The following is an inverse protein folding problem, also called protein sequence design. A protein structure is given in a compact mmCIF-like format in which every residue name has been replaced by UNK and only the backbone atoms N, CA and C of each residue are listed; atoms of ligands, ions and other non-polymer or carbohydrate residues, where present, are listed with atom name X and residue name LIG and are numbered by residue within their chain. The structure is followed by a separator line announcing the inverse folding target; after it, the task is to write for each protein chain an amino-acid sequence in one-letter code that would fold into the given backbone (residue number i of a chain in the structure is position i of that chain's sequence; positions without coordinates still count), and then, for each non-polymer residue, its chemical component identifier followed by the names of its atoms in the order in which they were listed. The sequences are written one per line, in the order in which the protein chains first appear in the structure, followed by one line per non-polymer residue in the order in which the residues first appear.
data_IF_399907433429
#
_entry.id   IF_399907433429
#
_cell.length_a   1.000
_cell.length_b   1.000
_cell.length_c   1.000
_cell.angle_alpha   90.00
_cell.angle_beta   90.00
_cell.angle_gamma   90.00
#
_symmetry.space_group_name_H-M   'P 1'
#
loop_
_entity.id
_entity.type
_entity.pdbx_description
1 polymer ?
#
# COMPACT_ATOMS: atom_id res chain seq x y z
N UNK A 1 -20.27 17.42 4.31
CA UNK A 1 -19.78 17.26 3.56
C UNK A 1 -19.97 15.70 3.56
N UNK A 2 -19.94 14.52 2.20
CA UNK A 2 -20.29 13.41 2.15
C UNK A 2 -18.98 12.93 1.97
N UNK A 3 -18.01 11.69 1.88
CA UNK A 3 -17.22 10.84 1.43
C UNK A 3 -17.20 10.01 1.21
N UNK A 4 -16.80 9.23 0.16
CA UNK A 4 -16.70 7.44 -0.35
C UNK A 4 -15.71 6.93 0.03
N UNK A 5 -15.12 6.42 0.80
CA UNK A 5 -13.47 5.25 1.01
C UNK A 5 -13.85 4.06 0.19
N UNK A 6 -13.58 3.62 -1.37
CA UNK A 6 -13.79 2.53 -1.85
C UNK A 6 -12.73 1.68 -1.59
N UNK A 7 -12.88 0.12 -0.94
CA UNK A 7 -11.98 -0.71 -0.83
C UNK A 7 -12.77 -1.61 0.51
N UNK A 8 -12.37 -2.70 1.03
CA UNK A 8 -12.22 -3.16 2.41
C UNK A 8 -11.45 -3.70 3.07
N UNK A 9 -10.03 -3.42 2.66
CA UNK A 9 -8.86 -3.73 3.46
C UNK A 9 -8.57 -2.97 4.92
N UNK A 10 -7.64 -3.24 5.71
CA UNK A 10 -6.93 -2.60 6.60
C UNK A 10 -6.32 -1.09 6.42
N UNK A 11 -6.22 -0.72 4.98
CA UNK A 11 -5.67 0.36 4.49
C UNK A 11 -6.98 1.32 4.37
N UNK A 12 -7.92 0.98 3.70
CA UNK A 12 -9.26 1.59 3.74
C UNK A 12 -10.13 1.61 5.39
N UNK A 13 -9.48 0.85 6.08
CA UNK A 13 -10.46 0.91 7.50
C UNK A 13 -9.41 1.98 8.03
N UNK A 14 -8.47 2.34 8.09
CA UNK A 14 -7.22 2.88 8.63
C UNK A 14 -7.55 4.72 7.73
N UNK A 15 -8.12 4.83 6.87
CA UNK A 15 -8.50 6.23 5.82
C UNK A 15 -9.77 6.77 6.97
N UNK A 16 -10.33 5.33 7.28
CA UNK A 16 -11.84 6.17 7.56
C UNK A 16 -11.99 6.37 8.94
N UNK A 17 -10.74 5.91 9.70
CA UNK A 17 -10.37 6.01 11.00
C UNK A 17 -9.31 7.60 11.08
N UNK A 18 -8.62 7.88 10.31
CA UNK A 18 -7.81 9.38 9.91
C UNK A 18 -9.40 10.27 9.65
N UNK A 19 -9.79 9.68 8.73
CA UNK A 19 -11.32 10.99 8.36
C UNK A 19 -11.86 11.52 9.59
N UNK A 20 -12.36 10.10 10.29
CA UNK A 20 -13.22 10.81 11.28
C UNK A 20 -12.69 11.26 12.86
N UNK A 21 -11.48 10.35 13.02
CA UNK A 21 -10.63 10.99 13.78
C UNK A 21 -10.44 12.56 13.61
N UNK A 22 -10.24 13.01 12.77
CA UNK A 22 -9.80 14.65 11.78
C UNK A 22 -10.92 15.43 11.73
N UNK A 23 -12.54 14.93 11.88
CA UNK A 23 -13.83 15.25 12.15
C UNK A 23 -13.66 16.51 12.47
N UNK A 24 -13.21 16.87 13.50
CA UNK A 24 -13.55 17.95 13.89
C UNK A 24 -13.08 18.97 13.81
N UNK A 25 -11.52 18.77 13.72
CA UNK A 25 -10.27 19.76 13.42
C UNK A 25 -10.36 20.25 11.84
N UNK A 26 -10.05 19.75 10.72
CA UNK A 26 -10.18 19.19 9.18
C UNK A 26 -11.27 19.66 8.79
N UNK A 27 -12.74 19.44 9.00
CA UNK A 27 -13.73 19.93 7.89
C UNK A 27 -14.26 20.81 8.82
N UNK A 28 -14.92 21.72 7.98
CA UNK A 28 -16.27 23.30 8.72
C UNK A 28 -17.48 22.55 8.93
N UNK A 29 -18.02 21.41 8.30
CA UNK A 29 -19.48 20.58 8.08
C UNK A 29 -19.08 19.37 8.61
N UNK A 30 -20.21 18.99 8.90
CA UNK A 30 -20.49 17.75 9.42
C UNK A 30 -19.95 16.78 8.36
N UNK A 31 -19.29 15.48 8.85
CA UNK A 31 -18.66 14.27 8.14
C UNK A 31 -19.62 12.88 7.54
N UNK A 32 -20.39 12.98 6.88
CA UNK A 32 -21.13 11.84 6.42
C UNK A 32 -19.59 10.80 5.63
N UNK A 33 -19.58 9.81 6.72
CA UNK A 33 -18.28 8.43 5.78
C UNK A 33 -19.54 7.47 5.02
N UNK A 34 -18.79 7.04 3.94
CA UNK A 34 -19.21 5.53 3.55
C UNK A 34 -17.99 5.37 3.13
N UNK A 35 -18.35 3.54 3.27
CA UNK A 35 -17.20 2.59 2.71
C UNK A 35 -18.04 1.95 1.24
N UNK A 36 -17.23 1.44 0.40
CA UNK A 36 -17.71 0.46 -0.47
C UNK A 36 -16.47 -0.56 -1.23
N UNK A 37 -16.65 -1.71 -0.29
CA UNK A 37 -17.92 -2.68 0.27
C UNK A 37 -17.37 -2.42 1.80
N UNK A 38 -16.12 -1.97 2.26
CA UNK A 38 -16.26 -1.80 3.60
C UNK A 38 -15.80 -3.10 4.49
N UNK A 39 -15.60 -2.87 5.20
CA UNK A 39 -15.35 -4.31 6.56
C UNK A 39 -16.17 -4.10 7.62
N UNK A 40 -16.21 -4.77 8.94
CA UNK A 40 -17.04 -4.67 9.80
C UNK A 40 -16.52 -3.64 10.86
N UNK A 41 -15.16 -3.06 10.57
CA UNK A 41 -14.14 -1.97 11.31
C UNK A 41 -14.52 -0.91 10.80
N UNK A 42 -15.37 -0.85 9.41
CA UNK A 42 -15.59 0.72 8.73
C UNK A 42 -16.92 0.86 9.60
N UNK A 43 -17.40 -0.47 9.37
CA UNK A 43 -18.98 -0.30 9.49
C UNK A 43 -19.41 0.71 10.92
N UNK A 44 -18.21 0.64 11.82
CA UNK A 44 -18.29 1.02 13.57
C UNK A 44 -18.04 3.05 13.47
N UNK A 45 -17.45 3.07 11.52
CA UNK A 45 -16.80 4.69 11.41
C UNK A 45 -18.05 5.25 10.26
N UNK A 46 -18.63 4.60 9.56
CA UNK A 46 -18.79 4.69 8.10
C UNK A 46 -20.16 3.67 7.67
N UNK A 47 -20.79 4.03 6.63
CA UNK A 47 -21.82 3.08 6.29
C UNK A 47 -21.61 2.55 5.47
N UNK A 48 -21.29 1.51 5.15
CA UNK A 48 -21.12 0.31 4.64
C UNK A 48 -22.00 0.19 3.28
N UNK A 49 -22.00 0.22 1.99
CA UNK A 49 -22.64 0.05 0.70
C UNK A 49 -21.84 -1.30 0.12
N UNK A 50 -22.75 -2.36 -0.09
CA UNK A 50 -22.55 -3.74 -0.32
C UNK A 50 -21.81 -4.03 -2.00
N UNK A 51 -21.41 -2.86 -2.18
CA UNK A 51 -20.76 -2.43 -3.63
C UNK A 51 -19.44 -3.26 -3.77
N UNK A 52 -18.89 -3.79 -4.89
CA UNK A 52 -17.52 -4.04 -4.47
C UNK A 52 -16.86 -3.64 -5.22
N UNK A 53 -15.66 -3.16 -5.23
CA UNK A 53 -14.42 -2.25 -5.14
C UNK A 53 -14.40 -2.20 -7.00
N UNK A 54 -14.63 -3.18 -7.29
CA UNK A 54 -14.52 -3.35 -8.72
C UNK A 54 -15.19 -3.22 -9.84
N UNK A 55 -16.66 -2.87 -9.04
CA UNK A 55 -17.51 -2.69 -9.96
C UNK A 55 -18.25 -1.07 -10.10
N UNK A 56 -17.60 -0.72 -11.09
CA UNK A 56 -17.11 0.89 -11.25
C UNK A 56 -18.47 1.53 -11.41
N UNK A 57 -19.29 1.29 -12.47
CA UNK A 57 -20.43 1.97 -12.56
C UNK A 57 -21.94 1.74 -11.11
N UNK A 58 -21.60 0.71 -10.61
CA UNK A 58 -22.44 0.55 -9.40
C UNK A 58 -21.61 1.34 -8.53
N UNK A 59 -20.37 1.96 -8.04
CA UNK A 59 -19.81 2.59 -7.60
C UNK A 59 -19.89 4.37 -7.62
N UNK A 60 -20.11 4.41 -9.13
CA UNK A 60 -20.38 6.09 -9.59
C UNK A 60 -21.81 6.42 -9.67
N UNK A 61 -22.93 5.13 -9.76
CA UNK A 61 -24.29 5.60 -9.58
C UNK A 61 -24.42 5.78 -7.89
N UNK A 62 -23.61 5.06 -6.87
CA UNK A 62 -23.96 5.47 -5.33
C UNK A 62 -23.26 6.47 -5.09
N UNK A 63 -21.92 7.06 -5.81
CA UNK A 63 -21.74 9.09 -5.42
C UNK A 63 -22.87 9.73 -5.91
N UNK A 64 -23.83 9.59 -6.81
CA UNK A 64 -24.62 10.39 -7.44
C UNK A 64 -26.15 10.16 -6.55
N UNK A 65 -26.08 9.07 -5.91
CA UNK A 65 -27.49 8.61 -5.27
C UNK A 65 -27.08 9.61 -3.81
N UNK A 66 -25.94 9.23 -3.07
CA UNK A 66 -25.74 9.75 -1.93
C UNK A 66 -24.70 11.39 -1.88
N UNK A 67 -24.83 12.07 -2.91
CA UNK A 67 -24.32 12.96 -3.22
C UNK A 67 -23.41 13.37 -2.54
N UNK A 68 -21.92 12.26 -2.96
CA UNK A 68 -20.68 12.13 -2.50
C UNK A 68 -20.04 13.19 -2.71
N UNK A 69 -19.14 13.98 -2.25
CA UNK A 69 -18.32 15.35 -2.65
C UNK A 69 -17.36 14.24 -2.93
N UNK A 70 -16.74 13.68 -2.34
CA UNK A 70 -15.73 13.42 -2.55
C UNK A 70 -15.02 11.79 -2.24
N UNK A 71 -14.55 11.30 -3.72
CA UNK A 71 -14.02 9.54 -3.22
C UNK A 71 -12.47 9.37 -3.36
N UNK A 72 -12.40 8.64 -2.36
CA UNK A 72 -11.14 8.28 -1.96
C UNK A 72 -11.06 6.63 -2.28
N UNK A 73 -10.27 6.50 -3.28
CA UNK A 73 -10.05 5.38 -3.73
C UNK A 73 -8.96 4.26 -3.65
N UNK A 74 -9.08 3.56 -2.31
CA UNK A 74 -8.20 2.48 -2.12
C UNK A 74 -7.40 2.00 -2.14
N UNK A 75 -7.84 0.89 -3.51
CA UNK A 75 -7.31 0.37 -4.12
C UNK A 75 -6.82 0.43 -5.33
N UNK A 76 -6.00 -0.43 -6.01
CA UNK A 76 -5.18 -0.50 -7.35
C UNK A 76 -6.47 -1.19 -8.43
N UNK A 77 -7.22 -1.92 -8.20
CA UNK A 77 -7.74 -2.43 -9.22
C UNK A 77 -9.02 -1.31 -10.09
N UNK A 78 -9.86 -1.11 -9.11
CA UNK A 78 -10.73 0.39 -9.59
C UNK A 78 -10.23 1.67 -10.13
N UNK A 79 -8.49 1.61 -9.63
CA UNK A 79 -7.92 3.06 -10.25
C UNK A 79 -7.48 2.49 -11.75
N UNK A 80 -6.61 1.37 -11.84
CA UNK A 80 -6.26 0.55 -13.65
C UNK A 80 -8.33 0.46 -14.26
N UNK A 81 -9.33 0.25 -13.31
CA UNK A 81 -10.59 -0.49 -14.29
C UNK A 81 -11.38 1.74 -14.68
N UNK A 82 -10.23 3.00 -14.23
CA UNK A 82 -10.88 4.21 -14.62
C UNK A 82 -12.28 4.25 -13.59
N UNK A 83 -12.08 4.37 -12.18
CA UNK A 83 -13.15 4.46 -11.62
C UNK A 83 -12.85 5.97 -11.22
N UNK A 84 -11.46 6.85 -10.94
CA UNK A 84 -11.46 8.09 -11.49
C UNK A 84 -11.91 9.07 -12.39
N UNK A 85 -11.90 8.57 -13.59
CA UNK A 85 -12.01 9.13 -14.33
C UNK A 85 -13.74 9.37 -14.80
N UNK A 86 -13.97 7.98 -14.33
CA UNK A 86 -15.88 7.53 -14.78
C UNK A 86 -16.66 8.53 -13.47
N UNK A 87 -15.75 8.94 -12.34
CA UNK A 87 -16.34 10.15 -11.54
C UNK A 87 -16.30 11.48 -11.64
N UNK A 88 -14.90 11.93 -12.41
CA UNK A 88 -15.13 13.15 -12.77
C UNK A 88 -15.45 13.48 -14.33
N UNK A 89 -16.10 12.59 -14.76
CA UNK A 89 -16.83 12.96 -16.34
C UNK A 89 -18.31 12.73 -15.59
N UNK A 90 -18.61 12.12 -14.38
CA UNK A 90 -19.80 12.40 -13.67
C UNK A 90 -19.92 13.48 -12.91
N UNK A 91 -18.67 14.50 -13.04
CA UNK A 91 -18.76 15.78 -12.13
C UNK A 91 -18.93 15.04 -10.67
N UNK A 92 -18.26 14.74 -10.47
CA UNK A 92 -17.53 14.23 -9.01
C UNK A 92 -16.52 14.18 -8.87
N UNK A 93 -16.04 14.44 -7.31
CA UNK A 93 -14.44 14.78 -7.21
C UNK A 93 -14.24 13.42 -6.66
N UNK A 94 -12.82 12.81 -7.38
CA UNK A 94 -11.77 11.65 -6.90
C UNK A 94 -10.37 11.70 -6.17
N UNK A 95 -9.74 11.72 -5.65
CA UNK A 95 -8.52 11.13 -4.56
C UNK A 95 -8.32 9.83 -5.33
N UNK A 96 -7.34 9.70 -6.64
CA UNK A 96 -6.99 8.91 -7.46
C UNK A 96 -6.45 9.13 -8.53
N UNK A 97 -5.53 8.53 -9.13
CA UNK A 97 -4.71 9.15 -10.57
C UNK A 97 -5.84 8.49 -11.08
N UNK A 98 -5.97 9.42 -12.96
CA UNK A 98 -6.86 8.46 -13.45
C UNK A 98 -6.31 7.04 -14.53
N UNK A 99 -6.72 6.08 -14.71
CA UNK A 99 -6.33 5.02 -15.46
C UNK A 99 -5.05 4.90 -15.95
N UNK A 100 -5.07 5.99 -16.89
CA UNK A 100 -3.57 6.36 -17.95
C UNK A 100 -2.38 6.29 -16.65
N UNK A 101 -2.16 7.69 -16.02
CA UNK A 101 -1.50 7.27 -15.11
C UNK A 101 -0.92 6.16 -13.89
N UNK A 102 -1.86 5.42 -13.80
CA UNK A 102 -2.41 4.34 -12.84
C UNK A 102 -1.73 3.48 -13.44
N UNK A 103 -1.30 3.37 -14.64
CA UNK A 103 -0.45 2.06 -15.34
C UNK A 103 0.62 2.23 -14.89
N UNK A 104 1.32 2.97 -14.13
CA UNK A 104 2.22 2.99 -13.19
C UNK A 104 2.90 1.99 -12.25
N UNK A 105 1.59 1.35 -11.64
CA UNK A 105 1.07 0.20 -11.19
C UNK A 105 0.91 -0.98 -11.39
N UNK A 106 -0.46 -0.69 -12.69
CA UNK A 106 -0.78 -1.46 -13.19
C UNK A 106 -0.05 -2.37 -14.45
N UNK A 107 0.65 -1.60 -14.99
CA UNK A 107 1.77 -2.38 -15.62
C UNK A 107 3.18 -2.20 -15.37
N UNK A 108 4.05 -3.30 -15.25
CA UNK A 108 5.36 -3.13 -14.70
C UNK A 108 6.33 -2.74 -15.88
N UNK A 109 5.96 -3.02 -17.26
CA UNK A 109 6.93 -3.06 -18.43
C UNK A 109 6.41 -1.28 -18.86
N UNK A 110 5.12 -0.75 -18.45
CA UNK A 110 5.23 0.84 -18.78
C UNK A 110 5.94 1.22 -17.66
N UNK A 111 5.93 1.37 -16.67
CA UNK A 111 6.42 1.46 -14.98
C UNK A 111 7.99 1.79 -15.62
N UNK A 112 8.96 0.70 -15.80
CA UNK A 112 10.21 0.73 -16.44
C UNK A 112 10.61 1.09 -17.67
N UNK A 113 9.98 1.85 -18.63
CA UNK A 113 9.42 2.25 -19.35
C UNK A 113 9.41 4.38 -19.23
N UNK A 114 8.68 4.13 -18.82
CA UNK A 114 8.59 5.59 -17.78
C UNK A 114 9.98 5.81 -17.38
N UNK A 115 10.48 5.55 -16.29
CA UNK A 115 11.92 5.54 -15.79
C UNK A 115 12.92 5.19 -16.23
N UNK A 116 13.17 4.66 -17.23
CA UNK A 116 13.77 4.31 -18.11
C UNK A 116 13.68 6.07 -19.11
N UNK A 117 13.00 6.55 -19.64
CA UNK A 117 12.83 7.46 -20.01
C UNK A 117 13.20 8.73 -19.45
N UNK A 118 12.80 8.40 -18.10
CA UNK A 118 12.70 9.95 -17.20
C UNK A 118 13.76 9.99 -16.41
N UNK A 119 14.92 8.84 -16.59
CA UNK A 119 15.77 8.87 -15.90
C UNK A 119 15.95 8.31 -14.16
N UNK A 120 15.45 7.76 -14.14
CA UNK A 120 15.38 7.13 -12.59
C UNK A 120 15.77 5.48 -12.29
N UNK A 121 16.98 5.77 -11.33
CA UNK A 121 17.22 5.34 -10.97
C UNK A 121 16.30 3.26 -10.65
N UNK A 122 16.79 2.59 -10.87
CA UNK A 122 15.92 1.23 -11.09
C UNK A 122 16.77 -0.16 -11.42
N UNK A 123 16.16 -0.89 -11.08
CA UNK A 123 17.11 -2.52 -12.04
C UNK A 123 16.93 -2.42 -13.30
N UNK A 124 18.28 -2.71 -13.66
CA UNK A 124 18.53 -3.24 -14.84
C UNK A 124 17.51 -4.16 -15.76
N UNK A 125 16.67 -4.11 -16.42
CA UNK A 125 15.86 -4.71 -17.11
C UNK A 125 15.37 -5.17 -18.33
N UNK A 126 14.51 -6.31 -18.74
CA UNK A 126 14.08 -6.49 -20.02
C UNK A 126 12.80 -7.01 -20.01
N UNK A 127 12.02 -6.32 -20.98
CA UNK A 127 10.60 -6.84 -21.08
C UNK A 127 10.19 -8.00 -22.25
N UNK A 128 9.75 -9.00 -22.04
CA UNK A 128 9.31 -10.27 -22.96
C UNK A 128 7.75 -9.99 -22.84
N UNK A 129 7.16 -10.95 -24.62
CA UNK A 129 6.00 -11.13 -24.81
C UNK A 129 6.00 -12.71 -25.57
N UNK A 130 7.31 -13.43 -25.28
CA UNK A 130 7.89 -14.27 -26.52
C UNK A 130 8.84 -15.02 -25.12
N UNK A 131 9.02 -16.73 -25.13
CA UNK A 131 9.62 -17.45 -24.64
C UNK A 131 10.65 -17.37 -25.21
N UNK A 132 11.08 -17.29 -26.15
CA UNK A 132 12.40 -17.89 -26.92
C UNK A 132 13.08 -16.45 -26.36
N UNK A 133 13.08 -15.46 -26.69
CA UNK A 133 14.09 -14.70 -26.39
C UNK A 133 14.30 -13.90 -24.87
N UNK A 134 13.35 -14.61 -24.18
CA UNK A 134 13.12 -14.29 -22.93
C UNK A 134 13.86 -15.18 -22.08
N UNK A 135 13.63 -16.59 -22.40
CA UNK A 135 15.17 -17.24 -22.33
C UNK A 135 15.97 -17.53 -22.11
N UNK A 136 16.48 -16.77 -23.54
CA UNK A 136 18.14 -16.37 -24.25
C UNK A 136 18.70 -15.74 -23.53
N UNK A 137 17.68 -14.17 -22.78
CA UNK A 137 17.86 -13.17 -22.24
C UNK A 137 18.43 -13.94 -20.64
N UNK A 138 17.37 -14.88 -20.26
CA UNK A 138 17.76 -15.37 -18.83
C UNK A 138 19.17 -16.22 -18.52
N UNK A 139 19.52 -16.39 -19.65
CA UNK A 139 20.66 -17.85 -20.26
C UNK A 139 21.77 -16.67 -20.13
N UNK A 140 22.33 -15.60 -19.98
CA UNK A 140 22.96 -15.01 -19.89
C UNK A 140 23.27 -13.73 -18.87
N UNK A 141 21.84 -14.00 -17.89
CA UNK A 141 21.63 -12.92 -16.54
C UNK A 141 22.44 -13.08 -16.25
N UNK A 142 22.87 -12.77 -14.66
CA UNK A 142 23.63 -12.40 -13.43
C UNK A 142 22.70 -13.38 -12.93
N UNK A 143 23.25 -13.98 -11.81
CA UNK A 143 22.35 -14.47 -10.75
C UNK A 143 22.78 -13.85 -9.54
N UNK A 144 21.25 -13.87 -8.49
CA UNK A 144 19.91 -14.00 -8.59
C UNK A 144 19.30 -13.40 -9.72
N UNK A 145 18.40 -13.97 -10.00
CA UNK A 145 17.76 -13.18 -11.44
C UNK A 145 15.77 -12.88 -10.82
N UNK A 146 15.46 -11.58 -10.99
CA UNK A 146 14.15 -11.22 -10.54
C UNK A 146 13.19 -11.46 -11.90
N UNK A 147 12.18 -12.34 -11.48
CA UNK A 147 10.86 -12.15 -12.70
C UNK A 147 9.62 -12.00 -12.25
N UNK A 148 9.13 -10.71 -13.18
CA UNK A 148 7.93 -9.92 -12.51
C UNK A 148 6.98 -10.35 -13.64
N UNK A 149 5.59 -10.43 -13.77
CA UNK A 149 4.54 -10.69 -14.25
C UNK A 149 4.03 -8.72 -14.28
N UNK A 150 4.27 -8.36 -15.51
CA UNK A 150 3.69 -6.92 -15.56
C UNK A 150 2.36 -6.43 -15.33
N UNK A 151 1.32 -7.27 -15.35
CA UNK A 151 0.24 -6.64 -14.74
C UNK A 151 -0.19 -7.19 -13.00
N UNK A 152 -1.31 -6.54 -13.08
CA UNK A 152 -1.58 -6.75 -11.72
C UNK A 152 -2.03 -8.33 -10.79
N UNK A 153 -1.27 -8.81 -10.26
CA UNK A 153 -0.81 -10.13 -9.56
C UNK A 153 -1.13 -10.22 -8.37
N UNK A 154 -1.91 -9.29 -7.33
CA UNK A 154 -1.73 -9.19 -5.53
C UNK A 154 -0.86 -9.64 -5.12
N UNK A 155 0.69 -9.33 -5.24
CA UNK A 155 2.00 -9.02 -4.77
C UNK A 155 2.36 -10.85 -4.91
N UNK A 156 1.97 -11.68 -5.98
CA UNK A 156 2.50 -12.79 -6.22
C UNK A 156 2.89 -12.75 -7.87
N UNK A 157 2.88 -11.61 -8.35
CA UNK A 157 3.72 -11.65 -9.51
C UNK A 157 5.50 -11.15 -9.61
N UNK A 158 5.72 -11.06 -8.86
CA UNK A 158 7.66 -10.98 -8.69
C UNK A 158 7.64 -12.06 -7.68
N UNK A 159 9.18 -12.69 -8.61
CA UNK A 159 9.63 -13.84 -7.90
C UNK A 159 11.23 -13.73 -7.88
N UNK A 160 12.52 -14.03 -6.61
CA UNK A 160 13.65 -13.68 -6.66
C UNK A 160 13.80 -15.19 -7.10
N UNK A 161 14.54 -15.69 -7.94
CA UNK A 161 15.07 -16.94 -8.34
C UNK A 161 16.63 -16.85 -8.17
N UNK A 162 16.81 -17.88 -7.80
CA UNK A 162 18.38 -18.06 -6.91
C UNK A 162 19.06 -18.01 -8.41
N UNK A 163 18.37 -18.85 -9.50
CA UNK A 163 19.19 -19.95 -10.51
C UNK A 163 18.69 -19.13 -11.36
N UNK A 164 19.06 -19.14 -12.73
CA UNK A 164 18.72 -19.05 -13.94
C UNK A 164 18.03 -20.11 -14.31
N UNK A 165 18.33 -21.31 -14.02
CA UNK A 165 16.92 -22.30 -14.38
C UNK A 165 15.71 -22.37 -13.78
N UNK A 166 15.79 -21.87 -12.38
CA UNK A 166 14.36 -21.52 -11.87
C UNK A 166 13.47 -20.33 -12.32
N UNK A 167 14.59 -19.04 -12.62
CA UNK A 167 14.09 -18.14 -13.11
C UNK A 167 13.16 -18.31 -14.69
N UNK A 168 13.57 -18.95 -15.12
CA UNK A 168 13.60 -19.97 -16.87
C UNK A 168 11.83 -20.52 -16.50
N UNK A 169 12.26 -21.93 -15.57
CA UNK A 169 10.78 -22.17 -14.49
C UNK A 169 9.82 -21.47 -14.54
N UNK A 170 10.09 -20.12 -13.62
CA UNK A 170 9.22 -19.16 -12.91
C UNK A 170 8.65 -18.56 -14.78
N UNK A 171 9.22 -17.98 -15.53
CA UNK A 171 8.82 -16.94 -16.08
C UNK A 171 8.31 -17.81 -17.68
N UNK A 172 8.24 -19.05 -17.90
CA UNK A 172 7.38 -19.79 -18.91
C UNK A 172 6.11 -20.35 -18.00
N UNK A 173 5.82 -20.47 -16.97
CA UNK A 173 4.80 -20.94 -16.13
C UNK A 173 4.12 -19.45 -15.75
N UNK A 174 4.63 -18.42 -15.30
CA UNK A 174 3.68 -17.18 -15.61
C UNK A 174 3.00 -16.87 -17.18
N UNK A 175 3.98 -16.64 -18.25
CA UNK A 175 3.88 -16.69 -19.41
C UNK A 175 2.69 -17.98 -20.02
N UNK A 176 2.91 -19.27 -19.73
CA UNK A 176 1.87 -19.78 -20.21
C UNK A 176 0.67 -19.75 -19.55
N UNK A 177 0.38 -18.61 -18.71
CA UNK A 177 -0.87 -18.24 -17.43
C UNK A 177 -1.09 -18.86 -16.30
N UNK A 178 -0.25 -18.99 -15.48
CA UNK A 178 -0.12 -18.85 -13.88
C UNK A 178 -0.86 -18.10 -13.66
N UNK A 179 -0.90 -16.49 -14.05
CA UNK A 179 -1.71 -15.35 -13.44
C UNK A 179 -2.22 -14.95 -14.22
N UNK A 180 -2.58 -15.50 -15.24
CA UNK A 180 -3.76 -15.18 -16.44
C UNK A 180 -3.33 -13.87 -16.75
N UNK A 181 -4.36 -12.79 -17.29
CA UNK A 181 -3.58 -11.67 -17.86
C UNK A 181 -2.96 -11.29 -17.35
N UNK A 182 -2.19 -11.15 -16.23
CA UNK A 182 -1.11 -10.23 -15.71
C UNK A 182 0.31 -11.13 -16.20
N UNK A 183 0.69 -12.20 -16.49
CA UNK A 183 1.71 -13.09 -17.10
C UNK A 183 1.73 -12.83 -17.99
N UNK A 184 0.98 -12.04 -19.30
CA UNK A 184 1.45 -12.09 -20.59
C UNK A 184 2.24 -11.32 -21.28
N UNK A 185 2.96 -10.88 -20.04
CA UNK A 185 4.03 -9.52 -20.57
C UNK A 185 4.88 -9.99 -19.16
N UNK A 186 6.53 -10.39 -19.21
CA UNK A 186 7.24 -10.36 -17.94
C UNK A 186 8.31 -9.61 -18.46
N UNK A 187 8.97 -9.27 -16.97
CA UNK A 187 10.35 -8.51 -16.94
C UNK A 187 10.78 -9.07 -16.01
N UNK A 188 12.12 -9.40 -16.65
CA UNK A 188 13.47 -10.17 -15.82
C UNK A 188 14.15 -8.76 -15.39
N UNK A 189 14.64 -9.02 -14.46
CA UNK A 189 15.57 -7.67 -13.63
C UNK A 189 16.40 -8.40 -13.30
N UNK A 190 17.45 -7.43 -12.62
CA UNK A 190 18.71 -8.12 -11.91
C UNK A 190 17.81 -7.79 -10.63
N UNK A 191 18.79 -8.64 -9.70
CA UNK A 191 18.89 -8.60 -8.38
C UNK A 191 19.21 -7.54 -7.82
N UNK A 192 18.75 -6.59 -6.96
CA UNK A 192 18.92 -5.63 -5.75
C UNK A 192 19.69 -6.04 -4.66
N UNK A 193 20.64 -5.69 -3.76
CA UNK A 193 21.04 -5.87 -2.54
C UNK A 193 21.03 -4.24 -1.84
N UNK A 194 20.33 -4.38 -0.88
CA UNK A 194 20.08 -3.08 0.25
C UNK A 194 18.90 -3.46 1.00
N UNK A 195 18.66 -2.37 1.38
CA UNK A 195 17.67 -2.21 2.80
C UNK A 195 16.16 -1.20 1.84
N UNK A 196 15.19 -2.12 1.92
CA UNK A 196 13.80 -1.54 1.69
C UNK A 196 13.06 -0.47 2.40
N UNK A 197 12.51 0.26 1.31
CA UNK A 197 11.94 1.40 1.86
C UNK A 197 10.93 1.79 1.11
N UNK A 198 9.75 2.15 2.29
CA UNK A 198 8.34 3.05 1.25
C UNK A 198 8.28 4.39 1.02
N UNK A 199 8.57 4.67 0.55
CA UNK A 199 8.07 6.49 0.06
C UNK A 199 7.04 6.49 -0.45
N UNK A 200 6.03 7.39 0.22
CA UNK A 200 5.15 7.80 -0.57
C UNK A 200 4.91 9.88 -0.60
N UNK A 201 4.58 9.98 -1.92
CA UNK A 201 4.29 11.51 -1.88
C UNK A 201 2.63 11.83 -2.54
N UNK A 202 2.30 12.87 -1.61
CA UNK A 202 0.85 13.44 -2.44
C UNK A 202 1.56 14.29 -3.11
N UNK A 203 0.39 14.18 -4.28
CA UNK A 203 0.65 15.48 -5.34
C UNK A 203 -0.34 15.58 -6.13
N UNK A 204 -0.39 17.10 -6.99
CA UNK A 204 -1.68 17.44 -7.68
C UNK A 204 -1.87 17.50 -9.43
N UNK A 205 -0.30 17.11 -9.64
CA UNK A 205 0.04 16.56 -11.05
C UNK A 205 0.83 17.56 -11.12
N UNK A 206 1.55 18.92 -10.39
CA UNK A 206 1.85 19.79 -10.41
C UNK A 206 3.22 20.03 -9.39
N UNK A 207 2.89 19.53 -8.17
CA UNK A 207 3.17 19.85 -6.92
C UNK A 207 3.33 18.63 -6.18
N UNK A 208 4.58 18.16 -5.34
CA UNK A 208 4.45 16.74 -4.60
C UNK A 208 4.98 17.38 -2.66
N UNK A 209 4.35 16.94 -2.01
CA UNK A 209 4.92 16.67 -0.54
C UNK A 209 5.17 14.62 -0.37
N UNK A 210 6.72 14.91 0.22
CA UNK A 210 6.64 13.49 0.70
C UNK A 210 6.63 13.41 1.51
N UNK A 211 5.47 12.17 2.14
CA UNK A 211 4.81 11.85 3.54
C UNK A 211 6.48 11.00 4.45
N UNK A 212 6.57 11.09 5.90
CA UNK A 212 7.02 10.26 6.61
C UNK A 212 7.49 8.96 5.77
N UNK A 213 8.61 8.49 6.00
CA UNK A 213 8.45 7.25 5.26
C UNK A 213 8.30 6.26 6.50
N UNK A 214 7.63 4.77 5.40
CA UNK A 214 7.71 3.46 6.22
C UNK A 214 8.33 2.59 5.81
N UNK A 215 8.62 1.61 6.67
CA UNK A 215 9.08 -0.21 6.39
C UNK A 215 8.27 -0.90 6.72
N UNK A 216 8.04 -1.97 5.64
CA UNK A 216 7.19 -3.01 5.53
C UNK A 216 7.90 -4.54 5.55
N UNK A 217 7.24 -5.65 6.14
CA UNK A 217 7.85 -6.75 6.25
C UNK A 217 7.26 -7.21 5.20
N UNK A 218 8.19 -7.71 4.09
CA UNK A 218 7.19 -8.63 2.99
C UNK A 218 7.21 -9.80 3.31
N UNK A 219 8.07 -10.44 4.30
CA UNK A 219 8.52 -11.96 3.92
C UNK A 219 7.76 -12.42 5.17
N UNK A 220 6.67 -13.77 5.13
CA UNK A 220 6.02 -14.84 5.93
C UNK A 220 6.66 -14.75 7.32
N UNK A 221 7.50 -14.99 7.18
CA UNK A 221 8.37 -15.90 8.84
C UNK A 221 9.24 -14.46 9.29
N UNK A 222 9.00 -14.98 10.40
CA UNK A 222 10.45 -14.22 11.60
C UNK A 222 11.84 -14.22 11.11
N UNK A 223 12.50 -13.32 10.81
CA UNK A 223 14.44 -13.37 10.31
C UNK A 223 14.23 -13.34 8.77
N UNK A 224 13.03 -12.71 7.99
CA UNK A 224 13.00 -12.54 6.69
C UNK A 224 12.56 -13.71 5.93
N UNK A 225 12.47 -15.10 6.25
CA UNK A 225 12.01 -16.23 5.91
C UNK A 225 11.06 -16.25 5.40
N UNK A 226 10.86 -17.48 4.58
CA UNK A 226 9.25 -17.79 3.72
C UNK A 226 9.06 -17.00 2.41
N UNK A 227 7.65 -17.11 1.66
CA UNK A 227 7.29 -16.67 1.10
C UNK A 227 7.48 -15.22 1.33
N UNK A 228 7.45 -14.05 -0.31
CA UNK A 228 6.73 -13.00 -0.08
C UNK A 228 5.04 -13.15 0.08
N UNK A 229 4.84 -11.99 0.64
CA UNK A 229 3.35 -11.29 1.03
C UNK A 229 3.18 -9.90 0.13
N UNK A 230 2.04 -9.73 0.80
CA UNK A 230 1.19 -8.20 0.53
C UNK A 230 1.80 -7.21 1.79
N UNK A 231 3.18 -7.73 2.72
CA UNK A 231 3.24 -7.40 4.19
C UNK A 231 2.87 -7.63 5.27
N UNK A 232 3.35 -8.34 6.30
CA UNK A 232 3.06 -8.77 7.38
C UNK A 232 3.49 -7.75 8.66
N UNK A 233 3.60 -6.47 8.23
CA UNK A 233 3.88 -5.71 9.21
C UNK A 233 4.80 -4.73 8.82
N UNK A 234 4.56 -3.08 9.27
CA UNK A 234 5.45 -1.62 8.69
C UNK A 234 5.40 -0.92 10.49
N UNK A 235 6.52 -0.16 10.04
CA UNK A 235 6.79 0.80 11.36
C UNK A 235 7.10 2.70 10.37
N UNK A 236 7.32 3.00 11.42
CA UNK A 236 7.24 4.98 11.19
C UNK A 236 7.49 5.18 12.45
N UNK A 237 8.65 5.83 12.68
CA UNK A 237 9.44 6.72 11.49
C UNK A 237 11.03 5.38 10.91
N UNK A 238 11.38 5.88 9.88
CA UNK A 238 12.30 4.32 9.52
C UNK A 238 13.54 5.56 9.26
N UNK A 239 14.72 5.44 10.32
CA UNK A 239 15.76 5.68 10.85
C UNK A 239 17.38 5.63 9.82
N UNK A 240 16.86 4.80 8.24
CA UNK A 240 17.63 5.21 6.85
C UNK A 240 17.33 5.79 6.22
N UNK A 241 15.86 6.69 6.74
CA UNK A 241 15.42 7.38 6.00
C UNK A 241 16.19 9.20 6.58
N UNK A 242 17.05 9.16 6.43
CA UNK A 242 17.83 10.50 6.37
C UNK A 242 17.18 12.19 5.49
N UNK A 243 17.40 12.72 5.78
CA UNK A 243 16.57 14.07 5.03
C UNK A 243 17.07 14.16 4.02
N UNK A 244 18.65 14.18 3.74
CA UNK A 244 19.81 13.81 2.37
C UNK A 244 18.60 13.19 1.46
N UNK A 245 18.98 11.71 2.06
CA UNK A 245 18.47 10.26 1.37
C UNK A 245 16.62 11.15 0.55
N UNK A 246 15.93 11.68 1.24
CA UNK A 246 14.77 12.03 1.14
C UNK A 246 14.68 13.18 -0.23
N UNK A 247 15.64 14.24 0.04
CA UNK A 247 15.61 14.88 -0.98
C UNK A 247 16.37 14.49 -2.01
N UNK A 248 16.89 13.50 -2.43
CA UNK A 248 17.54 12.71 -3.42
C UNK A 248 16.04 11.85 -4.12
N UNK A 249 15.54 10.89 -3.10
CA UNK A 249 14.23 10.51 -3.41
C UNK A 249 13.48 11.44 -4.08
N UNK A 250 12.94 12.38 -4.18
CA UNK A 250 12.04 13.47 -4.44
C UNK A 250 12.91 14.16 -6.22
N UNK A 251 14.15 14.56 -5.99
CA UNK A 251 15.08 14.88 -7.02
C UNK A 251 14.66 13.93 -7.84
N UNK A 252 15.38 12.86 -7.85
CA UNK A 252 15.87 11.59 -8.77
C UNK A 252 14.59 10.99 -8.94
N UNK A 253 13.76 10.60 -8.27
CA UNK A 253 12.33 9.58 -8.15
C UNK A 253 11.20 10.31 -8.34
N UNK A 254 11.18 10.79 -7.87
CA UNK A 254 9.86 11.47 -8.09
C UNK A 254 9.01 12.54 -9.04
N UNK A 255 9.82 13.43 -8.71
CA UNK A 255 9.60 14.72 -9.44
C UNK A 255 10.04 14.35 -11.12
N UNK A 256 11.09 13.35 -11.64
CA UNK A 256 11.20 12.78 -12.86
C UNK A 256 10.05 12.15 -13.35
N UNK A 257 9.66 10.88 -12.22
CA UNK A 257 8.54 10.12 -12.89
C UNK A 257 7.34 10.79 -13.58
N UNK A 258 6.71 11.90 -12.65
CA UNK A 258 5.65 13.10 -12.55
C UNK A 258 5.55 13.79 -13.72
N UNK A 259 6.57 14.81 -14.09
CA UNK A 259 7.01 15.07 -15.60
C UNK A 259 6.79 14.02 -16.63
N UNK A 260 7.66 12.70 -16.60
CA UNK A 260 7.62 12.07 -17.73
C UNK A 260 6.09 11.47 -18.38
N UNK A 261 4.78 11.19 -17.14
CA UNK A 261 3.81 11.07 -17.52
C UNK A 261 2.50 12.01 -17.45
N UNK A 262 3.54 13.02 -16.92
CA UNK A 262 2.36 14.50 -17.28
C UNK A 262 2.57 14.83 -18.95
N UNK A 263 3.63 14.81 -19.41
CA UNK A 263 4.49 14.87 -20.51
C UNK A 263 3.71 14.11 -21.34
N UNK A 264 3.39 12.58 -21.42
CA UNK A 264 2.45 11.47 -21.95
C UNK A 264 1.20 12.39 -21.75
N UNK A 265 0.57 13.38 -21.39
CA UNK A 265 -0.59 13.64 -21.38
C UNK A 265 -1.56 13.46 -19.63
N UNK A 266 -1.08 12.67 -19.31
CA UNK A 266 -1.69 12.22 -17.69
C UNK A 266 -0.84 12.82 -16.80
N UNK A 267 -1.00 13.62 -16.67
CA UNK A 267 -0.54 14.14 -14.93
C UNK A 267 -1.14 13.67 -13.91
N UNK A 268 -0.61 12.78 -12.92
CA UNK A 268 -0.79 11.57 -11.83
C UNK A 268 -1.45 12.44 -10.37
N UNK A 269 -2.31 12.79 -10.20
CA UNK A 269 -3.49 13.49 -9.03
C UNK A 269 -3.26 12.12 -8.00
N UNK A 270 -3.21 12.58 -6.74
CA UNK A 270 -3.04 11.56 -5.45
C UNK A 270 -1.89 11.05 -4.56
N UNK A 271 -2.03 10.18 -4.34
CA UNK A 271 -0.78 9.70 -3.73
C UNK A 271 -0.03 8.86 -4.72
N UNK A 272 1.50 8.62 -4.29
CA UNK A 272 1.99 8.14 -5.41
C UNK A 272 3.04 7.29 -4.57
N UNK A 273 3.23 5.74 -4.62
CA UNK A 273 3.95 5.58 -3.80
C UNK A 273 5.00 4.75 -4.25
N UNK A 274 6.41 4.88 -3.78
CA UNK A 274 7.44 4.24 -4.46
C UNK A 274 7.99 3.01 -3.25
N UNK A 275 8.19 2.07 -4.00
CA UNK A 275 9.03 0.71 -3.57
C UNK A 275 10.52 0.82 -3.61
N UNK A 276 11.12 1.16 -2.88
CA UNK A 276 12.78 1.72 -2.82
C UNK A 276 13.68 0.72 -2.90
N UNK A 277 14.78 0.09 -3.14
CA UNK A 277 16.06 -0.67 -2.49
C UNK A 277 16.83 0.76 -2.40
N UNK A 278 17.32 1.18 -0.88
CA UNK A 278 18.58 1.84 -0.75
C UNK A 278 20.09 1.02 -0.76
N UNK A 279 20.62 1.09 -2.26
CA UNK A 279 21.92 0.48 -2.00
C UNK A 279 22.98 0.96 -1.12
N UNK A 280 24.18 -0.25 -1.50
CA UNK A 280 25.26 0.31 -0.22
C UNK A 280 25.60 1.46 -0.68
N UNK A 281 25.49 2.17 -1.49
CA UNK A 281 26.32 3.10 -1.55
C UNK A 281 25.40 4.57 -1.15
N UNK A 282 24.14 4.40 -1.16
CA UNK A 282 23.13 5.32 -0.59
C UNK A 282 22.16 5.79 -1.79
N UNK A 283 22.62 4.92 -2.91
CA UNK A 283 21.54 5.23 -4.17
C UNK A 283 20.18 4.49 -3.81
N UNK A 284 18.95 5.42 -3.84
CA UNK A 284 17.60 5.30 -4.24
C UNK A 284 17.40 4.61 -5.49
N UNK A 285 17.40 3.22 -5.77
CA UNK A 285 16.87 2.13 -6.92
C UNK A 285 15.65 1.54 -6.44
N UNK A 286 14.31 2.21 -7.74
CA UNK A 286 13.01 1.69 -7.40
C UNK A 286 12.95 0.76 -8.02
N UNK A 287 11.86 0.02 -7.22
CA UNK A 287 11.95 -1.63 -7.09
C UNK A 287 10.01 -1.68 -7.71
N UNK A 288 9.29 -1.11 -7.74
CA UNK A 288 7.99 -0.54 -8.09
C UNK A 288 7.60 0.67 -7.47
N UNK A 289 6.58 1.39 -8.12
CA UNK A 289 5.55 2.08 -8.06
C UNK A 289 4.50 1.68 -7.86
N UNK A 290 3.52 2.36 -6.99
CA UNK A 290 2.29 1.78 -6.29
C UNK A 290 1.09 3.25 -6.97
N UNK A 291 0.53 3.13 -6.93
CA UNK A 291 -0.58 4.33 -7.31
C UNK A 291 -1.84 4.44 -6.39
N UNK A 292 -1.75 4.05 -5.53
CA UNK A 292 -2.27 4.40 -4.01
C UNK A 292 -1.73 4.40 -2.80
N UNK A 293 -2.09 4.77 -1.79
CA UNK A 293 -1.78 4.44 -0.34
C UNK A 293 -1.09 2.54 -0.25
N UNK A 294 -0.27 2.70 0.83
CA UNK A 294 -0.13 1.42 1.10
C UNK A 294 -0.28 0.45 1.84
N UNK A 295 -0.45 -1.14 2.03
CA UNK A 295 -0.93 -1.61 3.25
C UNK A 295 0.00 -2.74 3.65
N UNK A 296 0.61 -2.73 4.38
CA UNK A 296 -0.07 -2.22 5.54
C UNK A 296 0.58 -0.66 5.95
N UNK A 297 1.21 -0.06 5.37
CA UNK A 297 1.73 1.31 5.68
C UNK A 297 1.19 2.48 6.16
N UNK A 298 -0.15 2.26 5.37
CA UNK A 298 -1.36 3.56 5.90
C UNK A 298 -1.35 3.19 7.35
N UNK A 299 -1.72 1.84 7.95
CA UNK A 299 -2.00 1.21 9.19
C UNK A 299 -1.01 2.19 9.94
N UNK A 300 0.21 2.59 9.82
CA UNK A 300 1.40 3.28 10.85
C UNK A 300 1.43 4.53 10.50
N UNK A 301 1.67 5.28 8.97
CA UNK A 301 1.57 6.59 9.01
C UNK A 301 0.29 7.89 9.30
N UNK A 302 -0.88 7.19 9.05
CA UNK A 302 -2.19 7.67 9.38
C UNK A 302 -1.63 7.97 10.89
N UNK A 303 -1.99 7.11 11.98
CA UNK A 303 -1.66 7.25 12.93
C UNK A 303 -0.60 7.96 13.61
N UNK A 304 0.32 7.74 12.91
CA UNK A 304 1.70 8.59 13.50
C UNK A 304 1.79 9.90 13.17
N UNK A 305 0.74 10.25 12.35
CA UNK A 305 0.46 11.50 12.00
C UNK A 305 -0.36 12.35 12.91
N UNK A 306 -0.09 13.63 12.69
CA UNK A 306 -1.31 14.56 13.41
C UNK A 306 -2.37 15.27 12.25
N UNK A 307 -3.65 15.14 13.85
CA UNK A 307 -4.66 14.92 13.35
C UNK A 307 -5.19 16.03 12.44
N UNK A 308 -5.75 15.98 11.28
CA UNK A 308 -5.99 17.16 10.47
C UNK A 308 -5.39 16.73 8.82
N UNK A 309 -4.81 15.54 8.79
CA UNK A 309 -4.02 15.16 7.81
C UNK A 309 -4.81 14.98 6.81
N UNK A 310 -6.21 14.19 7.07
CA UNK A 310 -7.15 13.87 6.07
C UNK A 310 -7.92 14.85 5.24
N UNK A 311 -7.71 16.32 5.96
CA UNK A 311 -8.00 16.80 4.61
C UNK A 311 -7.33 17.52 3.22
N UNK A 312 -6.27 17.04 3.21
CA UNK A 312 -5.20 17.26 2.72
C UNK A 312 -5.46 16.30 1.41
N UNK A 313 -5.96 15.13 1.40
CA UNK A 313 -6.49 14.74 0.62
C UNK A 313 -7.59 14.84 -0.13
N UNK A 314 -8.85 15.49 0.73
CA UNK A 314 -9.78 16.28 0.21
C UNK A 314 -9.16 17.18 -0.43
N UNK A 315 -8.27 18.33 0.02
CA UNK A 315 -7.98 19.23 -0.90
C UNK A 315 -7.06 19.13 -2.41
N UNK A 316 -6.57 17.88 -2.38
CA UNK A 316 -6.14 17.41 -3.33
C UNK A 316 -6.90 16.97 -4.51
N UNK A 317 -8.10 16.27 -4.16
CA UNK A 317 -9.51 16.09 -5.03
C UNK A 317 -10.16 17.17 -5.57
N UNK A 318 -9.95 18.25 -4.17
CA UNK A 318 -11.04 19.35 -4.81
C UNK A 318 -10.05 20.39 -5.64
N UNK A 319 -8.79 20.22 -6.07
CA UNK A 319 -7.95 20.97 -6.68
C UNK A 319 -7.40 22.58 -5.88
N UNK A 320 -7.70 22.72 -4.63
CA UNK A 320 -7.44 23.61 -3.64
C UNK A 320 -6.24 23.16 -2.79
N UNK A 321 -5.37 22.15 -2.90
CA UNK A 321 -3.95 21.77 -1.94
C UNK A 321 -3.48 23.25 -2.03
N UNK A 322 -3.26 23.23 -0.58
CA UNK A 322 -1.57 23.75 -0.31
C UNK A 322 -0.74 22.69 0.47
N UNK A 323 0.42 23.02 -0.30
CA UNK A 323 1.53 21.53 0.23
C UNK A 323 2.44 22.48 0.90
N UNK A 324 2.64 23.68 1.34
CA UNK A 324 3.02 24.45 2.73
C UNK A 324 2.44 24.04 3.59
N UNK A 325 1.14 24.09 3.72
CA UNK A 325 0.42 23.35 4.78
C UNK A 325 0.17 22.18 5.12
N UNK A 326 0.33 21.21 4.09
CA UNK A 326 0.48 19.74 4.54
C UNK A 326 1.86 19.33 5.00
N UNK A 327 2.93 20.22 4.48
CA UNK A 327 4.14 19.77 4.95
C UNK A 327 4.70 20.38 5.98
N UNK A 328 4.09 21.03 6.80
CA UNK A 328 3.88 21.63 8.85
C UNK A 328 3.09 20.78 9.07
N UNK A 329 2.47 19.65 8.76
CA UNK A 329 1.89 18.71 9.27
C UNK A 329 2.42 17.29 9.13
N UNK A 330 3.20 17.11 8.60
CA UNK A 330 3.98 16.30 8.11
C UNK A 330 4.82 15.58 9.48
N UNK A 331 4.74 16.54 10.50
CA UNK A 331 5.50 15.63 12.24
C UNK A 331 5.19 14.47 11.91
N UNK A 332 5.90 13.73 12.68
CA UNK A 332 5.57 12.19 13.48
C UNK A 332 5.75 12.93 15.12
N UNK A 333 4.47 12.61 14.99
CA UNK A 333 3.85 12.60 16.89
C UNK A 333 4.65 11.77 17.69
N UNK A 334 3.94 10.12 17.04
CA UNK A 334 4.43 9.24 17.64
C UNK A 334 4.77 8.07 17.14
N UNK A 335 6.08 7.42 17.20
CA UNK A 335 6.23 5.91 16.28
C UNK A 335 5.01 5.00 16.23
N UNK A 336 5.12 4.51 15.00
CA UNK A 336 3.59 3.54 14.74
C UNK A 336 4.35 2.43 14.55
N UNK A 337 3.60 1.00 15.09
CA UNK A 337 4.21 -0.17 14.32
C UNK A 337 3.29 -1.30 14.07
N UNK A 338 2.76 -2.12 13.27
CA UNK A 338 1.48 -2.01 12.96
C UNK A 338 2.01 -4.10 12.92
N UNK A 339 1.47 -5.24 13.07
CA UNK A 339 1.97 -6.37 13.08
C UNK A 339 0.45 -6.91 12.78
N UNK A 340 0.86 -7.78 11.35
CA UNK A 340 -0.47 -8.22 10.47
C UNK A 340 -0.80 -9.90 11.10
N UNK A 341 -1.92 -9.75 11.15
CA UNK A 341 -2.56 -11.14 11.64
C UNK A 341 -2.91 -12.11 10.46
N UNK A 342 -2.68 -13.12 10.46
CA UNK A 342 -3.01 -13.71 8.80
C UNK A 342 -3.85 -14.93 8.63
N UNK A 343 -4.50 -15.30 7.95
CA UNK A 343 -5.06 -16.64 8.02
C UNK A 343 -4.54 -17.73 7.71
N UNK A 344 -4.34 -19.10 8.23
CA UNK A 344 -3.65 -19.90 8.30
C UNK A 344 -3.98 -20.26 6.74
N UNK A 345 -2.09 -20.68 6.14
CA UNK A 345 -2.31 -20.88 4.54
C UNK A 345 -1.83 -19.42 3.95
N UNK A 346 -1.98 -18.31 4.11
CA UNK A 346 -1.69 -16.77 4.02
C UNK A 346 -0.33 -17.08 3.09
N UNK A 347 0.40 -16.58 1.79
CA UNK A 347 -0.49 -16.17 1.14
C UNK A 347 -1.00 -17.23 0.02
N UNK A 348 -0.75 -18.17 0.02
CA UNK A 348 -1.74 -19.41 -1.09
C UNK A 348 -2.64 -19.46 -1.26
N UNK A 349 -3.36 -20.47 -0.01
CA UNK A 349 -4.43 -20.43 -0.09
C UNK A 349 -5.32 -20.33 1.71
N UNK A 350 -5.41 -18.92 1.77
CA UNK A 350 -5.69 -18.79 3.43
C UNK A 350 -6.94 -19.08 3.67
N UNK A 351 -7.37 -19.91 5.14
CA UNK A 351 -8.25 -20.51 5.37
C UNK A 351 -9.18 -19.44 5.75
N UNK A 352 -10.96 -19.88 5.35
CA UNK A 352 -11.81 -18.95 5.94
C UNK A 352 -12.58 -19.42 7.01
N UNK A 353 -13.20 -18.45 7.59
CA UNK A 353 -14.43 -19.09 8.61
C UNK A 353 -14.35 -18.86 10.08
N UNK A 354 -12.97 -18.64 10.63
CA UNK A 354 -12.55 -18.94 11.79
C UNK A 354 -12.94 -17.45 12.75
N UNK A 355 -13.60 -18.06 14.12
CA UNK A 355 -14.08 -17.04 14.46
C UNK A 355 -13.37 -16.02 15.43
N UNK A 356 -13.27 -14.83 15.51
CA UNK A 356 -12.96 -14.04 15.89
C UNK A 356 -12.75 -13.38 16.97
N UNK A 357 -12.05 -13.67 18.28
CA UNK A 357 -12.02 -13.18 19.42
C UNK A 357 -11.18 -12.09 19.78
N UNK A 358 -11.93 -10.69 19.48
CA UNK A 358 -10.79 -9.17 20.26
C UNK A 358 -11.25 -9.07 21.37
N UNK A 359 -10.07 -8.40 22.44
CA UNK A 359 -10.38 -8.46 23.87
C UNK A 359 -10.93 -6.95 23.58
N UNK A 360 -11.93 -6.51 24.38
CA UNK A 360 -11.97 -5.17 24.66
C UNK A 360 -10.90 -4.11 24.67
N UNK A 361 -11.64 -3.19 23.80
CA UNK A 361 -10.84 -1.57 23.68
C UNK A 361 -9.88 -1.14 25.20
N UNK A 362 -10.57 -1.57 26.23
CA UNK A 362 -9.68 -1.48 27.04
C UNK A 362 -8.42 -2.01 28.16
N UNK A 363 -9.11 -3.52 27.39
CA UNK A 363 -7.66 -4.13 27.78
C UNK A 363 -6.72 -4.31 26.62
N UNK A 364 -7.17 -3.68 25.42
CA UNK A 364 -5.74 -3.33 24.17
C UNK A 364 -4.60 -2.19 24.69
N UNK A 365 -5.35 -1.48 25.43
CA UNK A 365 -4.47 -0.10 25.81
C UNK A 365 -4.90 0.87 25.05
N UNK A 366 -4.58 2.53 25.55
CA UNK A 366 -5.00 3.29 24.55
C UNK A 366 -4.33 3.63 23.36
N UNK A 367 -3.11 2.80 23.73
CA UNK A 367 -1.52 3.12 22.42
C UNK A 367 -1.74 2.30 20.97
N UNK A 368 -3.24 1.72 21.23
CA UNK A 368 -3.53 0.60 20.11
C UNK A 368 -4.44 0.90 19.55
N UNK A 369 -4.11 0.38 18.11
CA UNK A 369 -5.57 0.59 17.06
C UNK A 369 -5.75 -0.62 16.40
N UNK A 370 -6.97 -1.43 16.45
CA UNK A 370 -6.84 -2.97 15.54
C UNK A 370 -7.83 -2.23 14.06
N UNK A 371 -7.19 -2.60 13.03
CA UNK A 371 -7.88 -2.47 11.36
C UNK A 371 -8.12 -3.51 10.94
N UNK A 372 -9.29 -3.56 10.85
CA UNK A 372 -9.89 -4.85 10.03
C UNK A 372 -9.62 -4.68 8.71
N UNK A 373 -9.20 -6.13 8.22
CA UNK A 373 -8.83 -6.15 7.01
C UNK A 373 -9.57 -7.55 6.26
N UNK A 374 -9.41 -8.26 5.91
CA UNK A 374 -10.06 -10.25 5.82
C UNK A 374 -10.94 -10.81 6.57
N UNK A 375 -11.97 -9.42 6.88
CA UNK A 375 -12.82 -9.85 8.28
C UNK A 375 -14.54 -9.92 7.82
N UNK A 376 -15.38 -10.64 7.93
CA UNK A 376 -16.97 -10.19 8.42
C UNK A 376 -17.54 -10.59 9.57
N UNK A 377 -18.53 -10.37 9.11
CA UNK A 377 -19.82 -10.64 10.52
C UNK A 377 -20.36 -12.04 10.40
N UNK A 378 -20.93 -13.45 10.70
CA UNK A 378 -21.77 -14.11 10.19
C UNK A 378 -23.47 -13.67 10.34
N UNK A 379 -24.15 -14.64 10.21
CA UNK A 379 -25.13 -14.73 9.88
C UNK A 379 -26.01 -14.23 11.84
N UNK A 380 -25.37 -15.01 12.88
CA UNK A 380 -25.37 -14.43 14.07
C UNK A 380 -24.63 -13.73 14.78
N UNK A 381 -24.25 -12.34 13.61
CA UNK A 381 -23.28 -10.97 14.48
C UNK A 381 -21.85 -11.93 14.51
N UNK A 382 -21.29 -12.96 14.63
CA UNK A 382 -20.15 -13.20 15.26
C UNK A 382 -18.57 -12.69 14.31
N UNK A 383 -17.41 -12.24 14.77
CA UNK A 383 -16.76 -11.66 13.90
C UNK A 383 -16.25 -13.18 13.38
N UNK A 384 -15.50 -13.21 12.02
CA UNK A 384 -15.18 -14.11 11.49
C UNK A 384 -14.07 -13.73 10.51
N UNK A 385 -13.04 -14.57 10.41
CA UNK A 385 -11.70 -14.33 9.23
C UNK A 385 -12.62 -14.70 7.82
N UNK A 386 -12.31 -13.86 6.46
CA UNK A 386 -12.64 -13.97 5.13
C UNK A 386 -11.62 -14.62 4.84
N UNK A 387 -10.07 -14.94 5.19
CA UNK A 387 -9.13 -15.08 4.46
C UNK A 387 -7.95 -14.27 4.00
N UNK A 388 -6.25 -14.71 4.15
CA UNK A 388 -5.71 -13.32 4.13
C UNK A 388 -5.29 -12.85 4.87
N UNK A 389 -4.97 -11.68 4.70
CA UNK A 389 -4.79 -10.46 6.00
C UNK A 389 -5.74 -10.50 6.34
N UNK A 390 -6.16 -10.71 8.26
CA UNK A 390 -7.26 -10.71 9.09
C UNK A 390 -7.75 -9.58 9.71
N UNK A 391 -6.00 -9.01 9.91
CA UNK A 391 -6.84 -7.54 10.90
C UNK A 391 -4.44 -6.95 11.21
N UNK A 392 -4.90 -5.79 11.01
CA UNK A 392 -3.60 -4.67 11.09
C UNK A 392 -3.47 -4.49 12.55
N UNK A 393 -2.94 -4.57 13.32
CA UNK A 393 -2.90 -4.32 14.79
C UNK A 393 -1.75 -3.10 15.17
N UNK A 394 -1.97 -2.00 15.37
CA UNK A 394 -1.05 -0.57 15.30
C UNK A 394 -0.86 -0.67 16.82
N UNK A 395 0.17 -0.05 16.90
CA UNK A 395 0.54 0.21 18.74
C UNK A 395 2.05 1.56 18.22
N UNK A 396 1.61 2.22 19.31
CA UNK A 396 2.05 3.67 19.31
C UNK A 396 2.83 3.86 20.71
N UNK A 397 3.71 4.45 20.30
CA UNK A 397 4.94 4.93 21.52
C UNK A 397 5.54 5.90 20.97
N UNK A 398 6.21 6.60 22.50
CA UNK A 398 7.31 7.32 22.17
C UNK A 398 8.73 6.90 21.04
N UNK A 399 8.80 5.98 21.31
CA UNK A 399 9.91 4.94 20.11
C UNK A 399 9.16 3.93 19.62
N UNK A 400 10.18 3.43 18.31
CA UNK A 400 9.51 2.27 17.45
C UNK A 400 9.47 0.93 18.44
N UNK A 401 10.27 1.21 19.33
CA UNK A 401 10.67 -0.06 20.70
C UNK A 401 9.40 -0.33 21.39
N UNK A 402 9.18 1.07 22.17
CA UNK A 402 7.51 0.69 22.54
C UNK A 402 6.66 0.53 21.82
N UNK A 403 6.28 1.59 20.59
CA UNK A 403 5.12 0.71 19.80
C UNK A 403 5.16 -0.59 19.15
N UNK A 404 6.22 -0.61 18.88
CA UNK A 404 6.29 -2.42 18.72
C UNK A 404 6.02 -3.44 19.78
N UNK A 405 6.37 -2.95 20.86
CA UNK A 405 6.13 -3.59 22.31
C UNK A 405 4.30 -3.53 22.55
N UNK A 406 3.59 -2.57 22.34
CA UNK A 406 2.68 -2.41 22.26
C UNK A 406 2.05 -3.06 21.72
N UNK A 407 2.19 -2.92 19.89
CA UNK A 407 1.33 -3.81 19.17
C UNK A 407 1.63 -5.28 18.92
N UNK A 408 2.88 -5.88 19.68
CA UNK A 408 3.03 -7.12 19.64
C UNK A 408 1.87 -8.06 20.71
N UNK A 409 2.17 -7.08 22.07
CA UNK A 409 1.29 -7.37 23.26
C UNK A 409 -0.15 -7.66 22.79
N UNK A 410 -0.90 -6.35 22.23
CA UNK A 410 -2.42 -6.59 21.70
C UNK A 410 -2.52 -7.66 20.38
N UNK A 411 -1.53 -7.77 19.67
CA UNK A 411 -1.31 -8.85 18.58
C UNK A 411 -1.31 -10.87 19.23
N UNK A 412 -1.11 -10.38 20.66
CA UNK A 412 -0.99 -12.14 21.29
C UNK A 412 -2.11 -12.39 21.91
N UNK A 413 -2.69 -10.87 22.51
CA UNK A 413 -4.29 -11.44 22.75
C UNK A 413 -5.52 -11.45 21.91
N UNK A 414 -5.55 -11.08 20.84
CA UNK A 414 -6.29 -11.58 19.82
C UNK A 414 -6.13 -12.81 19.16
N UNK A 415 -7.11 -13.75 18.80
CA UNK A 415 -6.86 -14.86 19.11
C UNK A 415 -8.12 -15.49 17.95
N UNK A 416 -7.92 -16.18 16.89
CA UNK A 416 -8.91 -17.02 15.72
C UNK A 416 -7.56 -17.92 15.89
N UNK A 417 -8.22 -19.29 15.10
CA UNK A 417 -7.74 -20.30 14.54
C UNK A 417 -6.90 -20.17 13.53
N UNK A 418 -5.43 -20.97 13.44
CA UNK A 418 -4.83 -20.53 12.69
C UNK A 418 -4.14 -19.30 12.12
N UNK A 419 -4.41 -18.29 13.47
CA UNK A 419 -3.34 -17.68 13.15
C UNK A 419 -1.84 -17.34 13.02
N UNK A 420 -1.25 -16.64 12.05
CA UNK A 420 0.01 -16.71 11.59
C UNK A 420 0.40 -14.64 12.01
N UNK A 421 1.03 -14.84 12.54
CA UNK A 421 2.06 -13.47 12.51
C UNK A 421 3.40 -13.29 12.49
N UNK A 422 3.96 -11.91 12.53
CA UNK A 422 5.59 -11.94 13.17
C UNK A 422 5.53 -11.32 14.81
N UNK A 423 6.48 -11.45 15.36
CA UNK A 423 6.81 -10.82 16.32
C UNK A 423 8.02 -9.92 16.02
N UNK A 424 9.05 -10.02 15.41
CA UNK A 424 10.09 -9.55 15.03
C UNK A 424 9.86 -8.19 14.23
N UNK A 425 8.42 -7.46 13.80
CA UNK A 425 8.38 -6.68 13.42
C UNK A 425 8.95 -5.75 14.40
N UNK A 426 9.74 -4.25 12.58
CA UNK A 426 10.44 -3.34 13.38
C UNK A 426 12.01 -3.79 13.64
N UNK A 427 12.24 -5.07 13.66
CA UNK A 427 13.72 -5.89 14.05
C UNK A 427 14.86 -4.65 14.42
N UNK A 428 14.85 -4.24 12.55
CA UNK A 428 15.89 -3.34 12.23
C UNK A 428 16.54 -1.95 12.75
N UNK A 429 14.94 -1.25 12.96
CA UNK A 429 14.97 -0.55 13.76
C UNK A 429 15.68 -1.06 14.99
N UNK A 430 14.80 -1.44 15.60
CA UNK A 430 15.43 -1.42 16.98
C UNK A 430 16.92 -2.36 17.59
N UNK A 431 17.23 -2.82 16.46
CA UNK A 431 18.79 -2.87 16.92
C UNK A 431 19.39 -2.13 16.22
N UNK A 432 19.43 -1.09 15.47
CA UNK A 432 19.86 0.56 15.16
C UNK A 432 19.98 1.11 16.11
N UNK A 433 18.72 1.74 16.84
CA UNK A 433 18.66 2.29 17.61
C UNK A 433 19.05 1.82 19.18
N UNK A 434 19.56 0.55 19.19
CA UNK A 434 20.23 -0.05 20.44
C UNK A 434 21.72 -0.27 20.10
N UNK A 435 22.26 0.21 18.95
CA UNK A 435 23.68 0.24 18.26
C UNK A 435 23.94 1.92 18.34
N UNK A 436 23.35 2.73 18.62
CA UNK A 436 23.70 4.19 18.76
C UNK A 436 23.64 4.77 20.30
#
# INVERSE_FOLDING_TARGET
MNVLVVGGGGREHALCWALRRDAASAFSEDLTLFAAPGNPGTAALATNLPIPATAVDHLVAAALRHEIDVTIIGPEAPLAAGLADRLRKAGRTAFGPSAAAARLESSKAYSKEVMRRAGVPTAASATFVEETPMLDYIATHAEPVVVKASGLAAGKGAVVCKTRAEAAAVARAMLAGSLGEAGKEIVIEEFLEGEELSVLALTDGERLVILPPAQDHKRLGEGDTGPNTGGMGAYCPVGIATTSLLARVRAEVFEPVLREVAAQGSPYEGVLYAGLMILPDGTPSVLEFNARFGDPETQVLLPALLPGFSEHLVAIAQRRWNPLATQQMLSVERAAVTTVLAARGYPDNPEKGAAIRLPDPAELGDDVIVFHAGTYRDNEGKLRASGGRVLSVTGLGQTVALAAHASRAAAERIAFEGKTWRRDVAWREIQRAGAA
#
